data_IF_323856778370
#
_entry.id   IF_323856778370
#
_cell.length_a   1.000
_cell.length_b   1.000
_cell.length_c   1.000
_cell.angle_alpha   90.00
_cell.angle_beta   90.00
_cell.angle_gamma   90.00
#
_symmetry.space_group_name_H-M   'P 1'
#
loop_
_entity.id
_entity.type
_entity.pdbx_description
1 polymer ?
#
# COMPACT_ATOMS: atom_id res chain seq x y z
N UNK A 1 -18.99 -31.72 0.41
CA UNK A 1 -17.78 -31.57 -0.29
C UNK A 1 -17.77 -30.50 -1.10
N UNK A 2 -18.50 -30.65 -1.80
CA UNK A 2 -18.48 -29.71 -3.62
C UNK A 2 -18.36 -28.34 -3.03
N UNK A 3 -19.64 -27.78 -1.82
CA UNK A 3 -19.58 -26.31 -1.40
C UNK A 3 -18.05 -26.05 -0.50
N UNK A 4 -17.82 -26.64 0.36
CA UNK A 4 -16.48 -26.51 1.16
C UNK A 4 -15.62 -26.49 0.08
N UNK A 5 -15.29 -27.07 -0.40
CA UNK A 5 -14.31 -26.60 -2.08
C UNK A 5 -14.51 -25.84 -2.57
N UNK A 6 -15.72 -25.59 -3.23
CA UNK A 6 -15.88 -23.91 -3.85
C UNK A 6 -15.75 -22.45 -2.78
N UNK A 7 -16.02 -22.73 -1.42
CA UNK A 7 -15.74 -21.88 -0.76
C UNK A 7 -13.99 -21.67 -0.67
N UNK A 8 -13.50 -22.77 -0.25
CA UNK A 8 -11.98 -22.78 -0.56
C UNK A 8 -11.01 -21.74 -1.50
N UNK A 9 -11.75 -22.67 -2.64
CA UNK A 9 -11.41 -22.18 -4.10
C UNK A 9 -11.63 -20.56 -4.31
N UNK A 10 -12.86 -20.17 -3.81
CA UNK A 10 -13.73 -18.06 -3.66
C UNK A 10 -12.07 -17.48 -3.13
N UNK A 11 -11.72 -18.27 -1.64
CA UNK A 11 -10.93 -17.49 -0.58
C UNK A 11 -9.55 -17.08 -1.54
N UNK A 12 -8.93 -18.69 -1.67
CA UNK A 12 -7.82 -18.97 -2.52
C UNK A 12 -7.97 -17.93 -4.21
N UNK A 13 -9.14 -17.95 -4.93
CA UNK A 13 -8.73 -16.86 -6.04
C UNK A 13 -8.72 -15.63 -5.67
N UNK A 14 -9.57 -15.16 -4.85
CA UNK A 14 -9.94 -14.22 -4.02
C UNK A 14 -8.85 -13.26 -3.70
N UNK A 15 -7.76 -14.18 -2.78
CA UNK A 15 -6.45 -13.84 -2.25
C UNK A 15 -5.62 -13.65 -3.39
N UNK A 16 -4.96 -14.34 -4.42
CA UNK A 16 -4.62 -14.38 -5.60
C UNK A 16 -4.77 -13.23 -6.51
N UNK A 17 -5.68 -13.08 -6.68
CA UNK A 17 -6.58 -11.88 -7.25
C UNK A 17 -5.73 -10.30 -6.96
N UNK A 18 -5.81 -9.98 -5.11
CA UNK A 18 -5.60 -9.07 -4.10
C UNK A 18 -4.17 -9.16 -4.14
N UNK A 19 -3.04 -10.29 -4.14
CA UNK A 19 -1.80 -10.51 -4.36
C UNK A 19 -1.04 -9.99 -5.37
N UNK A 20 -1.42 -10.63 -6.58
CA UNK A 20 -1.10 -10.83 -7.53
C UNK A 20 -1.37 -9.97 -8.82
N UNK A 21 -2.80 -9.80 -8.57
CA UNK A 21 -3.76 -9.19 -9.36
C UNK A 21 -3.02 -7.56 -10.09
N UNK A 22 -2.84 -6.97 -9.18
CA UNK A 22 -1.77 -5.30 -9.02
C UNK A 22 -0.36 -5.23 -9.83
N UNK A 23 -0.25 -6.72 -10.03
CA UNK A 23 1.53 -6.71 -10.29
C UNK A 23 0.97 -6.86 -11.69
N UNK A 24 0.02 -8.16 -12.30
CA UNK A 24 -0.58 -8.36 -13.63
C UNK A 24 -1.09 -7.22 -14.42
N UNK A 25 -1.51 -6.01 -13.13
CA UNK A 25 -2.68 -5.03 -14.11
C UNK A 25 -1.78 -3.89 -14.43
N UNK A 26 -0.37 -4.05 -13.52
CA UNK A 26 0.87 -2.80 -13.53
C UNK A 26 1.53 -3.47 -14.96
N UNK A 27 1.70 -4.57 -14.94
CA UNK A 27 2.48 -5.32 -16.60
C UNK A 27 1.43 -5.14 -17.67
N UNK A 28 0.55 -5.00 -17.55
CA UNK A 28 -0.46 -5.34 -18.86
C UNK A 28 -1.06 -3.82 -19.24
N UNK A 29 -1.50 -2.64 -18.40
CA UNK A 29 -1.73 -1.67 -18.30
C UNK A 29 -0.95 -0.22 -18.37
N UNK A 30 0.09 -0.55 -17.77
CA UNK A 30 1.08 0.66 -17.40
C UNK A 30 2.11 0.34 -18.20
N UNK A 31 2.78 1.64 -19.12
CA UNK A 31 4.04 1.46 -19.81
C UNK A 31 5.08 1.71 -18.65
N UNK A 32 6.05 0.33 -18.43
CA UNK A 32 6.81 -0.22 -17.89
C UNK A 32 8.26 -0.01 -18.38
N UNK A 33 9.30 0.34 -18.31
CA UNK A 33 10.61 0.73 -18.62
C UNK A 33 11.77 -0.13 -17.60
N UNK A 34 12.73 -0.77 -17.91
CA UNK A 34 13.62 -1.26 -16.73
C UNK A 34 14.52 -0.03 -16.60
N UNK A 35 15.23 0.23 -15.65
CA UNK A 35 15.66 1.39 -15.01
C UNK A 35 17.09 1.20 -15.94
N UNK A 36 17.64 2.27 -16.35
CA UNK A 36 18.94 2.35 -16.51
C UNK A 36 20.28 2.07 -15.66
N UNK A 37 20.97 1.92 -16.09
CA UNK A 37 22.64 1.28 -15.00
C UNK A 37 22.88 2.67 -14.28
N UNK A 38 22.33 3.50 -14.78
CA UNK A 38 22.91 5.04 -13.16
C UNK A 38 21.53 5.11 -12.41
N UNK A 39 20.47 4.90 -12.98
CA UNK A 39 18.88 5.15 -12.00
C UNK A 39 19.17 4.00 -11.34
N UNK A 40 19.41 2.28 -11.98
CA UNK A 40 19.85 1.37 -10.98
C UNK A 40 20.85 1.50 -9.80
N UNK A 41 21.68 2.15 -9.81
CA UNK A 41 22.99 2.56 -8.86
C UNK A 41 22.26 3.25 -7.63
N UNK A 42 21.69 4.46 -8.24
CA UNK A 42 20.77 5.42 -7.61
C UNK A 42 19.71 4.98 -6.62
N UNK A 43 18.78 3.87 -7.53
CA UNK A 43 18.30 3.42 -6.27
C UNK A 43 18.63 1.90 -5.72
N UNK A 44 19.93 1.57 -5.84
CA UNK A 44 20.23 0.91 -5.30
C UNK A 44 20.88 1.18 -3.95
N UNK A 45 21.47 2.57 -3.77
CA UNK A 45 21.75 3.43 -2.56
C UNK A 45 20.61 3.61 -1.71
N UNK A 46 19.33 4.52 -2.80
CA UNK A 46 18.03 5.14 -1.99
C UNK A 46 17.84 4.34 -1.12
N UNK A 47 17.65 2.46 -1.78
CA UNK A 47 16.57 1.25 -1.15
C UNK A 47 17.95 0.76 0.22
N UNK A 48 18.72 1.05 0.17
CA UNK A 48 19.96 0.33 1.07
C UNK A 48 19.82 1.30 2.37
N UNK A 49 19.72 2.65 2.05
CA UNK A 49 19.52 3.71 3.46
C UNK A 49 18.21 3.61 3.43
N UNK A 50 16.90 3.39 2.75
CA UNK A 50 15.60 2.77 3.38
C UNK A 50 15.60 1.68 3.61
N UNK A 51 16.41 0.62 3.97
CA UNK A 51 15.93 -0.99 4.09
C UNK A 51 14.87 -1.36 3.77
N UNK A 52 15.01 -1.43 2.00
CA UNK A 52 14.19 -1.89 1.21
C UNK A 52 15.02 -2.99 0.61
N UNK A 53 14.76 -4.06 1.06
CA UNK A 53 15.16 -5.16 -0.09
C UNK A 53 14.40 -5.95 -1.10
N UNK A 54 14.40 -5.48 -2.03
CA UNK A 54 13.86 -5.86 -3.25
C UNK A 54 14.45 -5.30 -4.29
N UNK A 55 14.98 -6.81 -5.44
CA UNK A 55 15.73 -6.71 -6.12
C UNK A 55 15.06 -6.47 -7.65
N UNK A 56 13.67 -6.55 -7.82
CA UNK A 56 13.04 -5.39 -9.15
C UNK A 56 12.86 -4.43 -9.15
N UNK A 57 12.86 -3.86 -10.21
CA UNK A 57 12.60 -2.39 -9.86
C UNK A 57 11.67 -1.86 -11.32
N UNK A 58 10.97 -1.36 -11.80
CA UNK A 58 10.10 -0.95 -13.19
C UNK A 58 9.72 0.04 -12.58
N UNK A 59 10.09 1.28 -13.68
CA UNK A 59 9.75 2.92 -13.88
C UNK A 59 8.55 2.80 -14.70
N UNK A 60 7.58 3.55 -14.33
CA UNK A 60 6.39 4.00 -15.09
C UNK A 60 6.77 5.24 -15.64
N UNK A 61 6.66 5.18 -16.96
CA UNK A 61 6.70 6.23 -17.76
C UNK A 61 5.44 7.10 -17.87
N UNK A 62 5.33 8.58 -18.21
CA UNK A 62 4.48 9.10 -18.29
C UNK A 62 3.85 9.29 -19.74
N UNK A 63 3.43 7.88 -20.56
CA UNK A 63 3.07 7.88 -21.68
C UNK A 63 1.26 7.85 -21.30
N UNK A 64 1.13 8.84 -21.32
CA UNK A 64 -0.79 8.87 -21.95
C UNK A 64 -1.64 7.53 -21.22
N UNK A 65 -1.42 7.99 -19.93
CA UNK A 65 -2.32 6.64 -19.27
C UNK A 65 -4.30 7.15 -19.07
N UNK A 66 -4.06 6.97 -20.22
CA UNK A 66 -6.20 7.30 -20.67
C UNK A 66 -6.49 5.79 -19.82
N UNK A 67 -6.59 6.21 -18.36
CA UNK A 67 -7.43 4.89 -17.79
C UNK A 67 -7.97 5.97 -16.41
N UNK A 68 -9.13 6.89 -16.90
CA UNK A 68 -10.22 6.87 -15.68
C UNK A 68 -9.88 6.47 -14.42
N UNK A 69 -9.48 7.29 -12.99
CA UNK A 69 -10.09 6.84 -11.61
C UNK A 69 -10.24 8.27 -11.03
N UNK A 70 -11.20 9.35 -11.09
CA UNK A 70 -10.88 10.47 -10.43
C UNK A 70 -11.22 11.52 -11.23
N UNK A 71 -12.14 12.50 -11.55
CA UNK A 71 -12.56 14.07 -11.72
C UNK A 71 -11.40 14.99 -10.55
N UNK A 72 -10.47 14.57 -11.07
CA UNK A 72 -9.72 16.66 -11.16
C UNK A 72 -8.45 16.38 -11.91
N UNK A 73 -8.34 17.26 -12.54
CA UNK A 73 -7.24 17.35 -13.77
C UNK A 73 -6.17 18.58 -13.62
N UNK A 74 -5.25 17.22 -12.68
CA UNK A 74 -3.94 17.96 -13.03
C UNK A 74 -2.94 17.04 -13.09
N UNK A 75 -2.59 17.12 -14.57
CA UNK A 75 -1.01 16.25 -14.78
C UNK A 75 -0.08 16.82 -14.38
N UNK A 76 0.56 17.20 -12.85
CA UNK A 76 1.35 17.55 -12.30
C UNK A 76 1.82 16.26 -11.72
N UNK A 77 3.32 15.82 -12.05
CA UNK A 77 4.05 14.79 -11.78
C UNK A 77 3.63 13.91 -10.44
N UNK A 78 3.05 12.56 -10.89
CA UNK A 78 2.72 11.63 -10.45
C UNK A 78 3.81 10.98 -9.45
N UNK A 79 3.87 11.24 -8.32
CA UNK A 79 4.91 10.38 -7.45
C UNK A 79 3.81 9.67 -6.80
N UNK A 80 3.96 8.23 -7.34
CA UNK A 80 4.02 7.22 -7.01
C UNK A 80 5.44 6.53 -6.57
N UNK A 81 5.21 5.78 -5.77
CA UNK A 81 6.29 4.32 -5.08
C UNK A 81 5.37 3.79 -4.47
N UNK A 82 5.36 2.08 -4.77
CA UNK A 82 4.93 0.85 -4.16
C UNK A 82 5.57 -0.52 -4.99
N UNK A 83 5.17 -0.91 -3.46
CA UNK A 83 5.78 -2.54 -3.99
C UNK A 83 5.25 -3.39 -3.94
N UNK A 84 4.43 -4.16 -5.19
CA UNK A 84 3.80 -5.37 -5.81
C UNK A 84 4.52 -6.93 -6.19
N UNK A 85 3.27 -7.48 -5.53
CA UNK A 85 3.57 -9.13 -5.94
C UNK A 85 4.34 -9.78 -4.81
N UNK A 86 3.96 -10.95 -4.70
CA UNK A 86 3.96 -12.21 -3.41
C UNK A 86 5.58 -11.87 -3.36
N UNK A 87 5.56 -12.84 -2.15
CA UNK A 87 6.75 -12.64 -0.89
C UNK A 87 7.55 -13.62 -1.91
N UNK A 88 9.13 -12.90 -2.32
CA UNK A 88 9.91 -13.70 -3.17
C UNK A 88 9.82 -13.29 -4.67
N UNK A 89 8.61 -12.28 -5.22
CA UNK A 89 8.68 -12.12 -6.14
C UNK A 89 7.82 -10.68 -6.19
N UNK A 90 8.48 -9.73 -5.01
CA UNK A 90 8.28 -8.41 -5.21
C UNK A 90 9.09 -7.28 -6.14
N UNK A 91 8.09 -6.66 -6.70
CA UNK A 91 8.54 -5.43 -7.81
C UNK A 91 8.49 -3.93 -7.07
N UNK A 92 9.62 -3.24 -6.97
CA UNK A 92 9.36 -1.66 -6.93
C UNK A 92 9.07 -0.79 -8.07
N UNK A 93 7.50 0.10 -7.50
CA UNK A 93 7.23 -0.01 -8.80
C UNK A 93 7.33 2.06 -8.43
N UNK A 94 8.01 2.56 -9.42
CA UNK A 94 8.10 3.93 -9.21
C UNK A 94 7.96 4.89 -10.54
N UNK A 95 7.25 6.24 -10.09
CA UNK A 95 7.27 6.99 -11.28
C UNK A 95 8.42 7.52 -11.64
N UNK A 96 8.64 8.15 -12.86
CA UNK A 96 9.72 8.54 -13.55
C UNK A 96 9.93 10.37 -12.30
N UNK A 97 8.95 10.78 -12.01
CA UNK A 97 9.11 12.00 -11.64
C UNK A 97 9.71 11.54 -9.55
N UNK A 98 9.33 10.45 -9.73
CA UNK A 98 10.40 10.20 -7.92
C UNK A 98 11.94 10.40 -8.48
N UNK A 99 11.95 10.28 -9.82
CA UNK A 99 13.81 10.30 -9.66
C UNK A 99 13.98 11.02 -10.33
N UNK A 100 13.38 12.22 -10.81
CA UNK A 100 13.90 13.32 -11.32
C UNK A 100 14.00 14.46 -10.82
N UNK A 101 12.21 14.80 -10.06
CA UNK A 101 11.79 15.97 -9.59
C UNK A 101 12.32 15.73 -7.75
N UNK A 102 12.10 14.92 -7.53
CA UNK A 102 11.86 14.18 -5.69
C UNK A 102 13.29 14.60 -4.77
N UNK A 103 13.08 15.42 -4.00
CA UNK A 103 14.35 15.79 -3.29
C UNK A 103 15.16 13.70 -2.53
N UNK A 104 16.48 13.97 -2.08
CA UNK A 104 16.51 12.58 -1.79
C UNK A 104 16.21 12.38 -0.62
N UNK A 105 16.01 12.75 0.35
CA UNK A 105 15.48 12.53 1.72
C UNK A 105 14.12 12.11 1.51
N UNK A 106 12.78 12.82 0.54
CA UNK A 106 11.79 12.51 0.28
C UNK A 106 11.61 11.52 -0.49
N UNK A 107 12.39 10.84 -1.22
CA UNK A 107 12.88 9.73 -2.19
C UNK A 107 13.14 8.02 -1.28
N UNK A 108 13.90 9.02 0.23
CA UNK A 108 14.28 7.51 1.22
C UNK A 108 13.12 7.78 2.34
N UNK A 109 12.68 8.48 2.73
CA UNK A 109 11.57 8.14 3.56
C UNK A 109 10.62 7.60 2.89
N UNK A 110 9.93 7.72 1.70
CA UNK A 110 8.98 6.99 1.09
C UNK A 110 9.49 5.22 0.83
N UNK A 111 10.11 5.17 0.17
CA UNK A 111 11.20 3.98 0.05
C UNK A 111 11.10 3.53 1.99
N UNK A 112 11.27 3.86 2.82
CA UNK A 112 11.35 3.60 4.14
C UNK A 112 10.12 2.83 4.71
N UNK A 113 8.73 3.79 4.02
CA UNK A 113 7.93 3.32 4.27
C UNK A 113 6.86 2.15 3.71
N UNK A 114 7.37 2.07 2.29
CA UNK A 114 7.25 0.54 1.61
C UNK A 114 8.00 -0.82 2.21
N UNK A 115 9.14 0.04 2.55
CA UNK A 115 9.82 -1.15 3.48
C UNK A 115 9.35 -1.40 4.62
N UNK A 116 8.53 -0.50 5.29
CA UNK A 116 7.98 -1.18 6.54
C UNK A 116 6.67 -1.98 6.26
N UNK A 117 6.13 -1.18 4.88
CA UNK A 117 5.00 -1.81 4.63
C UNK A 117 4.94 -3.50 4.39
N UNK A 118 6.77 -3.57 3.56
CA UNK A 118 6.88 -5.44 3.17
C UNK A 118 7.18 -6.24 4.46
N UNK A 119 8.03 -5.57 5.25
CA UNK A 119 8.04 -5.87 6.80
C UNK A 119 7.35 -6.43 7.54
N UNK A 120 6.04 -5.66 7.59
CA UNK A 120 5.28 -5.97 8.05
C UNK A 120 4.04 -6.67 7.34
N UNK A 121 4.46 -7.27 6.04
CA UNK A 121 3.56 -8.19 5.54
C UNK A 121 1.71 -7.20 5.09
N UNK A 122 1.61 -5.91 5.10
CA UNK A 122 0.36 -5.34 4.98
C UNK A 122 -0.44 -5.83 4.13
N UNK A 123 0.25 -5.52 2.79
CA UNK A 123 0.08 -6.94 1.59
C UNK A 123 -1.32 -7.89 1.58
N UNK A 124 -0.18 -8.81 1.75
CA UNK A 124 -0.71 -10.21 2.42
C UNK A 124 -2.10 -10.40 3.63
N UNK A 125 -1.91 -9.41 4.48
CA UNK A 125 -2.98 -9.24 5.70
C UNK A 125 -3.99 -8.60 4.50
N UNK A 126 -3.80 -7.63 3.64
CA UNK A 126 -5.55 -7.02 2.94
C UNK A 126 -5.58 -8.17 2.14
N UNK A 127 -4.50 -8.39 1.36
CA UNK A 127 -5.30 -9.89 0.88
C UNK A 127 -6.14 -10.74 1.66
N UNK A 128 -5.31 -11.34 2.44
CA UNK A 128 -6.41 -12.12 3.47
C UNK A 128 -7.23 -11.85 4.32
N UNK A 129 -7.66 -10.82 4.63
CA UNK A 129 -9.16 -10.18 4.98
C UNK A 129 -9.93 -9.86 3.81
N UNK A 130 -9.04 -9.96 2.41
CA UNK A 130 -10.30 -9.64 1.54
C UNK A 130 -11.08 -10.93 0.84
N UNK A 131 -9.79 -11.94 0.75
CA UNK A 131 -10.34 -12.90 0.83
C UNK A 131 -11.13 -13.60 2.19
N UNK A 132 -11.05 -13.34 3.03
CA UNK A 132 -11.92 -14.26 4.31
C UNK A 132 -13.31 -13.59 4.16
N UNK A 133 -13.38 -12.19 3.82
CA UNK A 133 -15.01 -11.35 3.55
C UNK A 133 -15.29 -12.04 2.09
N UNK A 134 -14.93 -11.86 1.22
CA UNK A 134 -15.40 -12.94 0.18
C UNK A 134 -15.94 -14.34 0.36
N UNK A 135 -14.91 -14.57 0.89
CA UNK A 135 -15.72 -16.31 1.38
C UNK A 135 -17.09 -16.38 1.93
N UNK A 136 -17.01 -15.26 3.39
CA UNK A 136 -17.86 -15.79 4.18
C UNK A 136 -19.24 -15.31 3.04
N UNK A 137 -19.26 -13.95 2.15
CA UNK A 137 -20.25 -13.95 1.41
C UNK A 137 -20.61 -14.93 0.30
N UNK A 138 -19.46 -15.48 0.02
CA UNK A 138 -19.76 -16.95 -1.16
C UNK A 138 -20.71 -17.75 -0.10
N UNK A 139 -20.06 -17.96 1.52
CA UNK A 139 -21.23 -18.63 2.22
C UNK A 139 -22.33 -18.54 2.37
N UNK A 140 -22.86 -17.37 2.67
CA UNK A 140 -24.31 -16.55 2.59
C UNK A 140 -24.77 -16.62 1.30
N UNK A 141 -24.18 -16.59 -0.35
CA UNK A 141 -24.79 -16.81 -1.21
C UNK A 141 -24.87 -18.05 -1.32
N UNK A 142 -24.45 -19.09 -1.11
CA UNK A 142 -24.71 -20.76 -1.19
C UNK A 142 -25.63 -21.14 -0.43
N UNK A 143 -26.22 -20.83 0.62
CA UNK A 143 -26.62 -20.78 1.92
C UNK A 143 -26.01 -22.02 2.56
N UNK A 144 -24.51 -22.09 2.44
CA UNK A 144 -24.13 -23.08 3.48
C UNK A 144 -24.00 -22.40 4.69
N UNK A 145 -24.45 -21.40 5.26
CA UNK A 145 -24.51 -20.26 6.22
C UNK A 145 -25.85 -19.71 6.47
N UNK A 146 -26.53 -19.66 7.48
CA UNK A 146 -27.76 -18.62 7.57
C UNK A 146 -27.61 -17.39 7.45
N UNK A 147 -28.48 -16.66 7.00
CA UNK A 147 -28.14 -15.21 6.47
C UNK A 147 -27.39 -14.45 7.63
N UNK A 148 -28.63 -14.59 9.05
CA UNK A 148 -27.99 -13.65 9.93
C UNK A 148 -26.60 -14.19 10.58
N UNK A 149 -26.29 -15.62 10.80
CA UNK A 149 -24.92 -15.89 11.37
C UNK A 149 -23.79 -15.43 10.43
N UNK A 150 -24.32 -15.27 8.61
CA UNK A 150 -23.12 -15.11 8.40
C UNK A 150 -23.06 -13.35 7.65
N UNK A 151 -24.06 -12.59 8.05
CA UNK A 151 -24.01 -11.10 7.99
C UNK A 151 -23.61 -10.71 9.60
N UNK A 152 -23.37 -11.29 11.14
CA UNK A 152 -22.76 -11.30 11.82
C UNK A 152 -21.07 -11.27 12.06
N UNK A 153 -21.14 -12.01 11.43
CA UNK A 153 -19.89 -12.72 11.00
C UNK A 153 -18.97 -11.97 10.29
N UNK A 154 -19.67 -11.54 9.14
CA UNK A 154 -19.03 -10.47 7.79
C UNK A 154 -18.78 -8.98 9.06
N UNK A 155 -19.88 -8.28 9.43
CA UNK A 155 -19.27 -7.01 10.81
C UNK A 155 -18.45 -7.44 11.81
N UNK A 156 -18.36 -9.09 12.20
CA UNK A 156 -17.31 -9.09 13.18
C UNK A 156 -15.63 -9.30 12.45
N UNK A 157 -15.49 -9.82 11.26
CA UNK A 157 -14.52 -9.63 10.64
C UNK A 157 -14.00 -8.70 9.73
N UNK A 158 -14.99 -7.94 9.64
CA UNK A 158 -14.62 -6.60 9.25
C UNK A 158 -14.20 -5.40 10.13
N UNK A 159 -14.55 -5.30 11.10
CA UNK A 159 -14.31 -4.85 12.50
C UNK A 159 -13.27 -5.08 12.86
N UNK A 160 -12.62 -6.64 12.98
CA UNK A 160 -11.11 -6.59 12.94
C UNK A 160 -10.29 -6.54 12.40
N UNK A 161 -10.59 -7.35 10.84
CA UNK A 161 -9.91 -6.52 10.03
C UNK A 161 -9.03 -5.09 9.76
N UNK A 162 -10.33 -4.55 10.04
CA UNK A 162 -9.96 -2.46 10.16
C UNK A 162 -8.94 -2.33 11.12
N UNK A 163 -9.61 -3.11 12.54
CA UNK A 163 -8.53 -2.63 13.72
C UNK A 163 -7.13 -2.96 13.83
N UNK A 164 -7.05 -4.29 13.26
CA UNK A 164 -5.50 -5.42 12.77
C UNK A 164 -4.95 -4.25 11.83
N UNK A 165 -5.85 -4.11 10.41
CA UNK A 165 -5.14 -3.12 9.49
C UNK A 165 -4.60 -1.72 9.82
N UNK A 166 -5.18 -1.20 10.75
CA UNK A 166 -5.04 0.07 11.20
C UNK A 166 -3.16 0.17 12.07
N UNK A 167 -3.38 -1.26 13.15
CA UNK A 167 -2.15 -1.59 14.11
C UNK A 167 -1.00 -2.07 13.08
N UNK A 168 -1.49 -3.12 12.27
CA UNK A 168 -0.29 -3.23 10.94
C UNK A 168 0.30 -2.29 9.71
N UNK A 169 -0.53 -1.03 9.53
CA UNK A 169 -0.04 0.24 9.10
C UNK A 169 0.43 1.41 9.95
N UNK A 170 0.36 1.53 11.35
CA UNK A 170 1.76 1.66 12.57
C UNK A 170 2.68 1.09 12.69
N UNK A 171 2.80 -0.55 12.81
CA UNK A 171 3.77 -0.54 12.66
C UNK A 171 4.81 -0.97 12.08
N UNK A 172 4.24 -0.48 10.47
CA UNK A 172 4.94 -0.32 9.52
C UNK A 172 5.61 1.25 9.24
N UNK A 173 5.55 2.21 9.97
CA UNK A 173 5.20 3.38 9.48
C UNK A 173 6.54 3.23 10.87
N UNK A 174 6.12 2.70 11.80
CA UNK A 174 7.27 2.59 13.15
C UNK A 174 8.55 1.89 12.57
N UNK A 175 8.43 0.99 12.02
CA UNK A 175 9.52 0.42 10.87
C UNK A 175 10.55 1.47 9.98
N UNK A 176 9.94 1.94 9.40
CA UNK A 176 9.99 3.18 8.58
C UNK A 176 10.86 3.97 9.52
N UNK A 177 10.09 4.53 10.43
CA UNK A 177 10.90 5.80 11.67
C UNK A 177 12.40 5.20 12.29
N UNK A 178 12.12 3.82 12.68
CA UNK A 178 13.19 2.80 13.09
C UNK A 178 14.31 3.25 12.47
N UNK A 179 14.12 2.93 11.07
CA UNK A 179 15.20 2.62 9.72
C UNK A 179 15.51 3.95 9.26
N UNK A 180 14.75 5.14 9.29
CA UNK A 180 15.22 7.02 8.63
C UNK A 180 14.90 7.68 9.74
N UNK A 181 14.58 7.57 10.28
CA UNK A 181 14.19 8.72 11.64
C UNK A 181 12.84 9.04 11.37
N UNK A 182 12.15 9.46 12.29
CA UNK A 182 10.24 9.62 12.34
C UNK A 182 10.07 11.04 11.77
N UNK A 183 10.68 12.04 12.04
CA UNK A 183 11.18 12.83 11.32
C UNK A 183 10.66 12.79 9.93
N UNK A 184 11.67 12.20 9.23
CA UNK A 184 12.39 12.12 7.78
C UNK A 184 11.52 11.29 7.46
N UNK A 185 10.21 10.45 8.05
CA UNK A 185 9.17 9.73 6.89
C UNK A 185 7.95 10.66 7.09
N UNK A 186 8.10 11.23 7.97
CA UNK A 186 6.75 12.52 8.35
C UNK A 186 7.12 13.16 7.46
N UNK A 187 8.25 14.11 7.35
CA UNK A 187 8.39 15.37 5.82
C UNK A 187 8.25 14.74 4.76
N UNK A 188 8.45 13.43 4.67
CA UNK A 188 8.21 12.67 3.39
C UNK A 188 6.71 12.63 2.68
N UNK A 189 5.87 12.38 3.85
CA UNK A 189 4.59 12.32 3.61
C UNK A 189 3.93 13.68 3.29
N UNK A 190 4.36 14.58 4.28
CA UNK A 190 3.74 16.04 3.53
C UNK A 190 4.23 16.33 2.49
N UNK A 191 5.78 16.26 2.32
CA UNK A 191 6.07 16.80 0.48
C UNK A 191 5.41 15.55 -0.67
N UNK A 192 5.00 14.42 -0.36
CA UNK A 192 4.05 13.99 -1.29
C UNK A 192 2.95 13.95 -1.56
N UNK A 193 2.12 14.69 -0.50
CA UNK A 193 1.13 15.22 -0.41
C UNK A 193 0.65 16.37 -1.04
N UNK A 194 2.01 17.23 -0.59
CA UNK A 194 1.84 18.63 -1.38
C UNK A 194 1.89 18.41 -2.66
N UNK A 195 2.64 17.71 -3.46
CA UNK A 195 3.04 17.58 -4.96
C UNK A 195 1.86 17.03 -5.79
N UNK A 196 1.10 16.05 -4.39
CA UNK A 196 -0.56 15.81 -5.48
C UNK A 196 -1.43 16.90 -5.06
N UNK A 197 -1.18 18.22 -4.61
CA UNK A 197 -2.15 19.13 -4.28
C UNK A 197 -3.42 18.48 -2.87
N UNK A 198 -3.03 17.67 -2.65
CA UNK A 198 -3.96 16.77 -1.49
C UNK A 198 -3.16 17.25 -0.10
N UNK A 199 -4.13 18.19 1.58
CA UNK A 199 -4.25 18.28 1.93
C UNK A 199 -4.44 17.19 3.03
N UNK A 200 -3.22 16.75 3.69
CA UNK A 200 -3.21 15.50 4.91
C UNK A 200 -4.35 15.68 5.89
N UNK A 201 -5.05 15.19 5.68
CA UNK A 201 -6.55 15.51 6.62
C UNK A 201 -6.64 14.40 7.65
N UNK A 202 -6.76 15.07 8.96
CA UNK A 202 -7.11 14.36 10.28
C UNK A 202 -7.98 13.80 10.58
N UNK A 203 -8.32 12.66 10.78
CA UNK A 203 -9.77 11.89 11.11
C UNK A 203 -10.79 12.69 11.57
N UNK A 204 -12.05 12.69 10.87
CA UNK A 204 -13.13 12.88 11.63
C UNK A 204 -14.49 12.05 11.31
N UNK A 205 -15.11 11.58 12.10
CA UNK A 205 -16.18 11.14 12.17
C UNK A 205 -16.57 10.12 10.48
N UNK A 206 -16.23 11.18 9.60
CA UNK A 206 -16.51 10.62 8.55
C UNK A 206 -15.21 9.63 7.75
N UNK A 207 -13.98 9.79 8.87
CA UNK A 207 -13.08 9.03 8.25
C UNK A 207 -12.96 8.38 8.39
N UNK A 208 -14.04 7.57 9.58
CA UNK A 208 -14.51 5.86 10.22
C UNK A 208 -14.42 4.57 9.10
N UNK A 209 -14.67 5.27 8.04
CA UNK A 209 -15.06 4.71 6.81
C UNK A 209 -13.75 4.03 5.75
N UNK A 210 -12.74 4.68 6.20
CA UNK A 210 -11.38 5.12 4.96
C UNK A 210 -10.70 3.70 5.54
N UNK A 211 -10.46 2.53 4.58
CA UNK A 211 -9.70 1.55 5.18
C UNK A 211 -8.41 1.63 5.38
N UNK A 212 -8.07 3.07 4.97
CA UNK A 212 -5.84 3.15 5.88
C UNK A 212 -6.76 4.14 6.99
N UNK A 213 -5.60 4.74 7.83
CA UNK A 213 -5.62 5.26 8.78
C UNK A 213 -5.29 6.87 8.46
N UNK A 214 -5.87 8.10 8.14
CA UNK A 214 -5.74 9.30 7.84
C UNK A 214 -4.33 9.38 8.14
N UNK A 215 -3.88 10.37 6.47
CA UNK A 215 -2.58 10.55 6.22
C UNK A 215 -2.15 11.07 7.28
N UNK A 216 -2.68 12.28 8.07
CA UNK A 216 -2.69 13.35 9.20
C UNK A 216 -2.56 12.93 10.16
N UNK A 217 -3.11 11.92 10.79
CA UNK A 217 -3.15 10.71 11.71
C UNK A 217 -1.74 10.33 11.88
N UNK A 218 -1.27 9.70 10.99
CA UNK A 218 0.15 9.10 10.59
C UNK A 218 1.00 10.32 10.86
N UNK A 219 0.83 11.06 9.95
CA UNK A 219 1.92 12.27 9.77
C UNK A 219 2.52 13.12 11.46
N UNK A 220 1.17 13.17 12.27
CA UNK A 220 1.21 13.52 13.43
C UNK A 220 1.89 12.40 14.76
N UNK A 221 1.31 11.22 14.58
CA UNK A 221 2.28 10.18 15.44
C UNK A 221 3.77 10.13 14.83
N UNK A 222 3.90 10.50 13.96
CA UNK A 222 5.30 10.21 13.69
C UNK A 222 6.09 11.78 14.00
N UNK A 223 5.59 12.82 13.92
CA UNK A 223 6.03 13.51 14.47
C UNK A 223 6.27 13.96 16.09
N UNK A 224 5.01 13.14 16.67
CA UNK A 224 4.97 13.15 17.83
C UNK A 224 6.83 12.32 18.53
N UNK A 225 6.60 11.27 17.86
CA UNK A 225 7.73 10.38 18.23
C UNK A 225 9.08 10.85 17.91
N UNK A 226 8.97 11.71 16.71
CA UNK A 226 10.40 12.65 16.26
C UNK A 226 10.62 13.69 17.13
N UNK A 227 9.99 14.36 18.45
CA UNK A 227 10.18 14.97 18.91
C UNK A 227 10.82 14.49 20.30
N UNK A 228 9.95 13.24 20.88
CA UNK A 228 10.68 12.26 22.12
C UNK A 228 12.08 11.69 21.71
N UNK A 229 12.29 11.40 20.47
CA UNK A 229 13.72 11.37 20.11
C UNK A 229 15.04 12.35 20.01
N UNK A 230 14.31 13.28 20.60
CA UNK A 230 15.33 14.94 20.61
C UNK A 230 15.60 14.79 22.04
#
# INVERSE_FOLDING_TARGET
MLTAAFLVAVAVVAFLVIEVGPLYAADRFRDLREPTDAERARLASLRETAGLDVERVAIETDAESTADEGEDGSNVGRVEVGVRGPPGRRVLFITEGVLDDLDEDVAIGLLAAEAGRVQTYYGEFRAVAVAAVLAVLAAIVTVAVPFQAGFASLVAVGLAAFWVGRRVQYAADDRAADAVGAGRVADAFERAAAIRGVEPETGDWSTWFEVQPPLGDRIAALRERADGER
#
